data_IF_462923710807
#
_entry.id   IF_462923710807
#
_cell.length_a   1.000
_cell.length_b   1.000
_cell.length_c   1.000
_cell.angle_alpha   90.00
_cell.angle_beta   90.00
_cell.angle_gamma   90.00
#
_symmetry.space_group_name_H-M   'P 1'
#
loop_
_entity.id
_entity.type
_entity.pdbx_description
1 polymer ?
#
# COMPACT_ATOMS: atom_id res chain seq x y z
N UNK A 1 -20.17 4.44 6.21
CA UNK A 1 -19.06 4.46 5.07
C UNK A 1 -18.73 5.65 4.30
N UNK A 2 -17.77 6.37 4.01
CA UNK A 2 -17.31 6.82 2.75
C UNK A 2 -16.90 6.24 1.56
N UNK A 3 -18.22 6.56 0.92
CA UNK A 3 -18.25 6.26 -0.86
C UNK A 3 -16.90 6.91 -1.03
N UNK A 4 -15.85 6.00 -1.44
CA UNK A 4 -14.73 6.68 -2.27
C UNK A 4 -15.14 6.26 -3.31
N UNK A 5 -14.81 7.64 -4.35
CA UNK A 5 -14.40 7.45 -6.16
C UNK A 5 -13.77 7.11 -6.71
N UNK A 6 -13.35 7.02 -7.92
CA UNK A 6 -12.39 6.82 -8.78
C UNK A 6 -11.56 8.19 -8.98
N UNK A 7 -12.56 8.97 -9.01
CA UNK A 7 -12.10 10.95 -8.73
C UNK A 7 -11.03 11.23 -8.04
N UNK A 8 -11.47 10.39 -6.87
CA UNK A 8 -10.46 11.49 -5.55
C UNK A 8 -9.24 10.62 -6.10
N UNK A 9 -9.05 9.20 -6.43
CA UNK A 9 -7.50 8.39 -6.98
C UNK A 9 -6.97 9.28 -8.32
N UNK A 10 -7.54 9.75 -8.93
CA UNK A 10 -6.73 10.08 -10.20
C UNK A 10 -6.71 11.73 -10.16
N UNK A 11 -7.31 12.34 -8.97
CA UNK A 11 -7.07 13.73 -8.44
C UNK A 11 -5.12 13.39 -7.78
N UNK A 12 -4.50 11.95 -7.44
CA UNK A 12 -3.79 11.74 -6.84
C UNK A 12 -3.01 11.03 -8.06
N UNK A 13 -3.19 10.87 -8.75
CA UNK A 13 -2.30 10.06 -9.77
C UNK A 13 -1.98 11.33 -10.94
N UNK A 14 -2.22 12.15 -10.85
CA UNK A 14 -2.27 13.75 -11.63
C UNK A 14 -2.51 13.88 -12.58
N UNK A 15 -2.80 13.35 -14.03
CA UNK A 15 -3.52 13.50 -15.57
C UNK A 15 -4.35 12.78 -16.15
N UNK A 16 -5.38 12.45 -14.84
CA UNK A 16 -6.51 11.68 -15.23
C UNK A 16 -6.49 10.39 -15.82
N UNK A 17 -5.11 9.77 -15.70
CA UNK A 17 -4.74 8.65 -16.76
C UNK A 17 -5.56 7.43 -16.04
N UNK A 18 -6.10 6.55 -16.35
CA UNK A 18 -6.56 5.44 -15.66
C UNK A 18 -6.30 4.38 -15.99
N UNK A 19 -5.48 4.60 -16.87
CA UNK A 19 -4.43 3.20 -17.07
C UNK A 19 -3.61 3.14 -15.99
N UNK A 20 -2.54 4.40 -15.46
CA UNK A 20 -1.95 4.77 -14.38
C UNK A 20 -2.05 4.41 -13.24
N UNK A 21 -3.38 4.63 -12.82
CA UNK A 21 -4.09 4.44 -11.62
C UNK A 21 -4.49 2.72 -11.62
N UNK A 22 -4.86 1.97 -13.08
CA UNK A 22 -5.11 0.75 -12.98
C UNK A 22 -3.53 -0.03 -12.07
N UNK A 23 -2.46 0.64 -13.15
CA UNK A 23 -0.71 -0.25 -12.65
C UNK A 23 -0.45 -0.05 -11.71
N UNK A 24 -0.68 1.28 -10.87
CA UNK A 24 -0.18 1.50 -9.53
C UNK A 24 -1.32 0.53 -8.41
N UNK A 25 -2.42 0.40 -8.55
CA UNK A 25 -3.37 -0.50 -7.40
C UNK A 25 -2.85 -1.71 -7.84
N UNK A 26 -2.57 -2.31 -9.42
CA UNK A 26 -2.54 -4.22 -9.34
C UNK A 26 -0.61 -4.17 -8.50
N UNK A 27 -0.21 -3.43 -8.60
CA UNK A 27 1.40 -3.60 -7.69
C UNK A 27 0.88 -3.71 -6.56
N UNK A 28 -0.02 -2.31 -5.96
CA UNK A 28 -0.18 -2.30 -4.42
C UNK A 28 -0.93 -3.20 -4.05
N UNK A 29 -1.79 -4.42 -4.76
CA UNK A 29 -2.97 -5.50 -4.52
C UNK A 29 -1.62 -6.79 -4.19
N UNK A 30 -0.75 -6.48 -5.28
CA UNK A 30 0.32 -7.67 -5.22
C UNK A 30 1.39 -7.36 -3.89
N UNK A 31 1.43 -6.55 -3.01
CA UNK A 31 2.12 -6.13 -2.08
C UNK A 31 1.25 -7.06 -1.17
N UNK A 32 -0.06 -6.57 -0.85
CA UNK A 32 -0.94 -7.01 0.50
C UNK A 32 -1.21 -8.40 -0.09
N UNK A 33 -0.79 -9.19 -0.98
CA UNK A 33 -1.34 -10.17 -1.16
C UNK A 33 0.14 -11.28 -0.59
N UNK A 34 1.42 -10.27 -0.33
CA UNK A 34 2.54 -10.98 -0.27
C UNK A 34 2.32 -10.65 1.41
N UNK A 35 1.27 -10.34 1.88
CA UNK A 35 1.62 -9.96 3.64
C UNK A 35 1.71 -8.98 4.15
N UNK A 36 1.82 -7.71 3.43
CA UNK A 36 2.09 -6.25 3.56
C UNK A 36 0.59 -5.71 4.30
N UNK A 37 0.68 -5.32 5.09
CA UNK A 37 -0.49 -4.51 5.93
C UNK A 37 -0.91 -3.02 5.30
N UNK A 38 -2.61 -2.79 5.44
CA UNK A 38 -2.61 -1.43 4.87
C UNK A 38 -2.60 -0.49 5.58
N UNK A 39 -1.91 0.69 5.09
CA UNK A 39 -1.60 1.64 5.49
C UNK A 39 -3.03 2.12 6.29
N UNK A 40 -3.75 2.34 5.44
CA UNK A 40 -4.80 3.29 5.76
C UNK A 40 -6.44 2.21 6.52
N UNK A 41 -6.65 2.68 7.59
CA UNK A 41 -7.47 1.40 8.64
C UNK A 41 -8.81 1.57 7.81
N UNK A 42 -9.20 0.71 7.68
CA UNK A 42 -10.40 0.25 7.44
C UNK A 42 -11.29 -1.78 7.14
N UNK A 43 -12.33 -1.99 6.85
CA UNK A 43 -12.94 -3.26 6.98
C UNK A 43 -13.69 -3.81 5.85
N UNK A 44 -12.62 -3.12 4.14
CA UNK A 44 -12.78 -3.55 2.82
C UNK A 44 -11.85 -4.58 2.62
N UNK A 45 -12.15 -5.09 1.81
CA UNK A 45 -11.36 -5.78 0.69
C UNK A 45 -10.17 -5.30 -0.22
N UNK A 46 -9.19 -6.02 -0.23
CA UNK A 46 -7.79 -5.40 -0.77
C UNK A 46 -7.46 -4.72 -1.62
N UNK A 47 -8.40 -4.39 -2.63
CA UNK A 47 -8.76 -3.25 -3.64
C UNK A 47 -9.43 -2.22 -3.51
N UNK A 48 -10.05 -2.16 -2.56
CA UNK A 48 -10.72 -0.81 -2.32
C UNK A 48 -10.07 -0.03 -0.80
N UNK A 49 -9.36 -0.80 0.10
CA UNK A 49 -8.45 -0.84 0.64
C UNK A 49 -6.95 -0.01 -0.15
N UNK A 50 -6.71 -0.77 -1.37
CA UNK A 50 -5.76 -0.10 -2.20
C UNK A 50 -6.08 1.20 -2.72
N UNK A 51 -7.09 1.23 -3.10
CA UNK A 51 -7.59 2.46 -3.71
C UNK A 51 -7.63 3.51 -2.52
N UNK A 52 -8.52 3.59 -1.25
CA UNK A 52 -7.80 4.18 -0.38
C UNK A 52 -6.35 4.84 0.11
N UNK A 53 -5.84 4.07 0.07
CA UNK A 53 -4.54 4.21 0.59
C UNK A 53 -3.97 5.21 -0.78
N UNK A 54 -4.36 5.10 -2.22
CA UNK A 54 -4.01 6.31 -3.45
C UNK A 54 -5.04 7.34 -3.15
N UNK A 55 -5.84 7.17 -2.75
CA UNK A 55 -6.87 8.24 -2.51
C UNK A 55 -6.54 9.47 -1.13
N UNK A 56 -6.24 9.05 -0.33
CA UNK A 56 -5.37 9.42 0.82
C UNK A 56 -3.68 9.85 0.71
N UNK A 57 -2.99 9.63 -0.48
CA UNK A 57 -1.64 10.03 -0.86
C UNK A 57 -0.80 9.38 -0.30
N UNK A 58 -1.33 8.34 0.16
CA UNK A 58 -0.56 7.27 1.18
C UNK A 58 0.88 6.08 0.23
N UNK A 59 -0.08 5.92 -1.10
CA UNK A 59 0.61 5.31 -2.16
C UNK A 59 0.76 5.90 -3.41
N UNK A 60 2.15 6.28 -3.71
CA UNK A 60 2.32 6.92 -4.72
C UNK A 60 3.31 6.43 -5.82
N UNK A 61 3.71 6.31 -7.47
CA UNK A 61 4.05 5.49 -8.04
C UNK A 61 5.93 6.07 -7.49
N UNK A 62 5.99 7.00 -6.81
CA UNK A 62 7.69 7.40 -6.22
C UNK A 62 8.03 6.12 -4.76
N UNK A 63 6.70 5.64 -3.96
CA UNK A 63 7.09 4.90 -2.94
C UNK A 63 6.50 3.55 -2.96
N UNK A 64 5.79 3.07 -3.56
CA UNK A 64 5.78 1.39 -4.41
C UNK A 64 6.04 0.66 -4.37
N UNK A 65 7.71 1.32 -4.65
CA UNK A 65 8.65 0.19 -4.82
C UNK A 65 9.57 0.31 -3.18
N UNK A 66 9.56 1.26 -3.08
CA UNK A 66 10.28 1.32 -1.53
C UNK A 66 9.58 0.53 -0.43
N UNK A 67 8.16 1.05 -0.42
CA UNK A 67 7.18 0.08 1.05
C UNK A 67 7.43 -1.57 1.14
N UNK A 68 8.02 -2.02 0.51
CA UNK A 68 8.11 -3.53 0.58
C UNK A 68 9.25 -3.98 0.93
N UNK A 69 10.36 -2.68 1.04
CA UNK A 69 11.93 -3.03 1.17
C UNK A 69 11.74 -2.61 2.75
N UNK A 70 11.36 -1.54 3.23
CA UNK A 70 11.33 -0.94 3.91
C UNK A 70 10.47 -2.01 5.06
N UNK A 71 9.85 -2.89 4.94
CA UNK A 71 8.94 -3.70 5.19
C UNK A 71 9.61 -5.10 5.16
N UNK A 72 10.52 -5.25 4.49
CA UNK A 72 11.52 -6.36 4.63
C UNK A 72 12.93 -5.88 6.07
N UNK A 73 13.17 -4.72 5.75
CA UNK A 73 13.99 -4.47 6.81
C UNK A 73 13.36 -4.44 8.10
N UNK A 74 12.34 -4.30 7.99
CA UNK A 74 11.66 -4.03 9.49
C UNK A 74 11.18 -5.57 10.52
N UNK A 75 10.89 -6.12 9.21
CA UNK A 75 10.72 -8.28 9.42
C UNK A 75 11.93 -8.47 9.95
N UNK A 76 13.39 -8.37 9.21
CA UNK A 76 14.51 -8.63 9.65
C UNK A 76 15.11 -8.02 10.97
N UNK A 77 14.83 -6.91 11.06
CA UNK A 77 15.06 -6.20 12.58
C UNK A 77 14.49 -7.08 13.77
N UNK A 78 13.10 -7.29 13.38
CA UNK A 78 12.22 -7.91 14.10
C UNK A 78 12.59 -9.33 14.45
N UNK A 79 13.07 -9.84 13.23
CA UNK A 79 13.71 -11.42 13.53
C UNK A 79 15.13 -11.07 14.69
N UNK A 80 15.56 -10.50 14.22
CA UNK A 80 16.70 -10.71 14.81
C UNK A 80 16.99 -10.04 16.23
N UNK A 81 16.05 -9.43 17.02
CA UNK A 81 15.71 -8.61 18.34
C UNK A 81 14.88 -9.77 18.92
N UNK A 82 14.01 -11.05 18.15
CA UNK A 82 13.88 -12.25 18.90
C UNK A 82 15.07 -13.18 19.35
N UNK A 83 15.88 -13.38 18.12
CA UNK A 83 17.32 -14.32 18.47
C UNK A 83 17.69 -13.78 19.68
N UNK A 84 17.82 -12.45 19.81
CA UNK A 84 18.86 -11.57 21.06
C UNK A 84 18.07 -12.19 22.00
N UNK A 85 16.95 -11.82 22.32
CA UNK A 85 16.01 -12.20 23.20
C UNK A 85 15.91 -14.02 24.02
N UNK A 86 16.04 -14.94 23.29
CA UNK A 86 16.22 -15.92 23.55
C UNK A 86 17.86 -16.65 23.68
N UNK A 87 18.96 -15.97 24.22
CA UNK A 87 20.19 -16.38 24.22
C UNK A 87 20.78 -16.33 25.32
#
# INVERSE_FOLDING_TARGET
MARITVEDCLAKVGDDNRFTLIHLAVERIRQHRKGEPFLVPGKNKEIVMTLREIAAGAVTFGNIHELPKQRKAELAAEAEAEDDADA
#
